data_IF_173538600958
#
_entry.id   IF_173538600958
#
_cell.length_a   1.000
_cell.length_b   1.000
_cell.length_c   1.000
_cell.angle_alpha   90.00
_cell.angle_beta   90.00
_cell.angle_gamma   90.00
#
_symmetry.space_group_name_H-M   'P 1'
#
loop_
_entity.id
_entity.type
_entity.pdbx_description
1 polymer ?
#
# COMPACT_ATOMS: atom_id res chain seq x y z
N UNK A 1 22.35 3.26 -0.67
CA UNK A 1 21.24 3.62 -0.87
C UNK A 1 21.65 4.83 -2.04
N UNK A 2 20.76 4.38 -3.44
CA UNK A 2 21.02 5.46 -4.46
C UNK A 2 19.72 6.61 -3.89
N UNK A 3 19.88 8.04 -3.65
CA UNK A 3 19.37 9.06 -3.15
C UNK A 3 18.44 9.13 -4.77
N UNK A 4 17.90 9.03 -5.31
CA UNK A 4 16.95 9.32 -6.59
C UNK A 4 16.35 10.33 -6.22
N UNK A 5 16.82 11.39 -6.58
CA UNK A 5 16.26 12.90 -6.49
C UNK A 5 15.48 13.18 -8.20
N UNK A 6 14.30 12.57 -7.52
CA UNK A 6 13.04 13.34 -8.77
C UNK A 6 12.31 14.72 -8.78
N UNK A 7 11.48 14.86 -9.88
CA UNK A 7 10.84 16.49 -9.74
C UNK A 7 9.71 15.85 -9.51
N UNK A 8 9.09 14.39 -8.98
CA UNK A 8 7.52 13.74 -8.52
C UNK A 8 7.86 13.24 -7.22
N UNK A 9 7.17 13.17 -6.26
CA UNK A 9 6.90 12.15 -4.81
C UNK A 9 7.12 11.24 -4.97
N UNK A 10 8.41 11.13 -4.25
CA UNK A 10 8.52 9.51 -3.79
C UNK A 10 8.21 8.52 -2.70
N UNK A 11 7.45 7.68 -2.89
CA UNK A 11 6.72 6.79 -1.69
C UNK A 11 7.76 5.61 -1.56
N UNK A 12 8.14 5.87 0.18
CA UNK A 12 9.75 4.86 0.12
C UNK A 12 8.89 4.01 1.11
N UNK A 13 9.18 1.85 0.73
CA UNK A 13 9.18 1.44 1.39
C UNK A 13 10.10 0.30 1.77
N UNK A 14 10.17 -0.08 2.93
CA UNK A 14 11.17 -1.12 2.90
C UNK A 14 10.39 -2.50 3.62
N UNK A 15 10.97 -3.55 3.08
CA UNK A 15 10.21 -5.07 3.08
C UNK A 15 10.91 -5.71 4.10
N UNK A 16 11.11 -6.18 4.84
CA UNK A 16 11.73 -7.12 5.83
C UNK A 16 11.20 -8.38 6.33
N UNK A 17 11.39 -9.36 5.98
CA UNK A 17 10.89 -10.98 6.22
C UNK A 17 9.60 -10.78 5.00
N UNK A 18 8.66 -12.14 5.11
CA UNK A 18 7.66 -12.33 4.51
C UNK A 18 6.55 -13.00 5.27
N UNK A 19 6.14 -13.05 6.76
CA UNK A 19 5.22 -12.94 7.61
C UNK A 19 5.04 -12.07 8.17
N UNK A 20 3.59 -12.25 8.69
CA UNK A 20 2.81 -10.96 9.31
C UNK A 20 3.49 -9.36 9.07
N UNK A 21 3.60 -8.61 9.70
CA UNK A 21 3.46 -7.29 9.29
C UNK A 21 5.11 -7.31 8.71
N UNK A 22 5.34 -7.21 7.37
CA UNK A 22 6.97 -6.96 6.84
C UNK A 22 7.27 -5.68 6.02
N UNK A 23 6.01 -5.15 5.69
CA UNK A 23 6.06 -3.77 4.77
C UNK A 23 6.48 -2.58 6.08
N UNK A 24 7.20 -1.77 5.98
CA UNK A 24 8.20 -1.11 6.89
C UNK A 24 7.57 -1.26 8.13
N UNK A 25 7.72 -2.18 8.87
CA UNK A 25 7.09 -3.15 10.09
C UNK A 25 7.20 -2.41 11.51
N UNK A 26 8.60 -1.59 11.39
CA UNK A 26 8.83 -0.70 12.63
C UNK A 26 9.04 0.81 12.18
N UNK A 27 9.04 1.58 13.57
CA UNK A 27 9.86 3.25 13.48
C UNK A 27 10.59 3.59 12.47
N UNK A 28 11.80 2.76 13.24
CA UNK A 28 13.16 2.06 12.74
C UNK A 28 13.17 2.19 10.88
N UNK A 29 12.47 1.30 10.63
CA UNK A 29 12.79 0.95 8.96
C UNK A 29 11.60 2.47 8.48
N UNK A 30 10.51 2.81 8.81
CA UNK A 30 9.78 4.19 8.56
C UNK A 30 11.37 4.95 8.42
N UNK A 31 11.47 5.44 9.63
CA UNK A 31 12.93 6.57 9.80
C UNK A 31 13.74 6.41 8.70
N UNK A 32 14.39 5.12 7.99
CA UNK A 32 15.12 4.96 7.20
C UNK A 32 14.58 4.79 6.22
N UNK A 33 13.38 4.79 5.58
CA UNK A 33 12.81 5.54 4.27
C UNK A 33 13.50 6.60 4.39
N UNK A 34 12.63 7.97 5.02
CA UNK A 34 12.67 9.37 4.95
C UNK A 34 14.27 9.54 4.91
N UNK A 35 15.48 8.96 5.95
CA UNK A 35 16.78 9.53 5.59
C UNK A 35 17.10 8.81 4.33
N UNK A 36 16.45 7.87 3.34
CA UNK A 36 16.62 7.37 2.19
C UNK A 36 16.27 8.43 0.88
N UNK A 37 15.28 9.47 1.59
CA UNK A 37 14.86 10.89 0.76
C UNK A 37 13.50 10.26 0.08
N UNK A 38 12.53 9.58 1.00
CA UNK A 38 11.32 9.07 0.65
C UNK A 38 10.53 10.74 1.33
N UNK A 39 9.80 10.91 0.10
CA UNK A 39 8.53 12.19 0.75
C UNK A 39 7.66 11.36 1.17
N UNK A 40 6.87 10.26 1.24
CA UNK A 40 5.93 9.39 2.19
C UNK A 40 6.18 8.35 2.14
N UNK A 41 6.01 7.83 3.35
CA UNK A 41 6.76 6.58 4.21
C UNK A 41 5.16 5.65 3.77
N UNK A 42 5.14 4.75 3.06
CA UNK A 42 4.48 3.62 3.18
C UNK A 42 4.43 2.38 4.23
N UNK A 43 3.88 2.10 4.99
CA UNK A 43 3.30 1.29 6.29
C UNK A 43 2.43 0.23 6.09
N UNK A 44 2.45 -0.78 6.53
CA UNK A 44 1.61 -1.92 6.90
C UNK A 44 0.91 -1.46 8.08
N UNK A 45 -0.56 -0.72 7.82
CA UNK A 45 -1.42 -0.46 8.52
C UNK A 45 -3.05 -1.28 9.36
N UNK A 46 -2.59 -2.79 8.95
CA UNK A 46 -3.20 -3.60 9.63
C UNK A 46 -2.89 -4.12 11.09
N UNK A 47 -4.36 -4.37 11.63
CA UNK A 47 -4.24 -4.79 13.02
C UNK A 47 -3.60 -6.12 13.36
N UNK A 48 -2.38 -6.76 12.93
CA UNK A 48 -1.54 -7.36 12.84
C UNK A 48 -0.47 -7.14 13.72
N UNK A 49 0.27 -8.18 15.06
CA UNK A 49 1.17 -8.06 15.54
C UNK A 49 2.44 -7.26 14.71
N UNK A 50 3.21 -6.39 15.10
CA UNK A 50 4.61 -5.74 14.81
C UNK A 50 5.19 -6.71 15.60
N UNK A 51 6.47 -6.80 14.56
CA UNK A 51 7.90 -7.29 15.48
C UNK A 51 8.50 -6.66 16.74
N UNK A 52 8.46 -5.51 16.61
CA UNK A 52 8.77 -4.69 17.54
C UNK A 52 7.59 -4.20 18.88
N UNK A 53 6.64 -5.52 18.74
CA UNK A 53 5.44 -5.27 19.77
C UNK A 53 5.17 -3.79 20.04
N UNK A 54 5.15 -2.94 19.12
CA UNK A 54 4.32 -1.80 19.51
C UNK A 54 3.02 -1.93 18.56
N UNK A 55 2.05 -0.49 18.73
CA UNK A 55 1.50 -0.54 17.86
C UNK A 55 1.58 0.68 16.94
N UNK A 56 0.64 0.47 16.04
CA UNK A 56 0.62 0.99 14.69
C UNK A 56 0.22 2.64 15.20
N UNK A 57 0.28 3.29 16.20
CA UNK A 57 -0.38 4.65 16.27
C UNK A 57 1.25 5.13 16.69
N UNK A 58 1.80 4.05 17.67
CA UNK A 58 3.51 4.20 18.16
C UNK A 58 4.29 4.60 17.06
N UNK A 59 4.07 4.03 15.94
CA UNK A 59 4.75 4.13 15.01
C UNK A 59 4.30 5.61 14.35
N UNK A 60 2.78 5.81 14.06
CA UNK A 60 2.54 6.39 12.91
C UNK A 60 2.95 8.08 14.03
N UNK A 61 2.40 8.11 15.19
CA UNK A 61 2.36 9.67 15.99
C UNK A 61 4.01 10.35 15.84
N UNK A 62 5.25 9.36 15.95
CA UNK A 62 6.11 10.43 16.21
C UNK A 62 6.85 10.77 14.05
N UNK A 63 6.36 10.21 13.48
CA UNK A 63 6.61 10.20 11.75
C UNK A 63 5.67 11.66 11.86
N UNK A 64 4.52 11.54 12.16
CA UNK A 64 3.84 12.79 11.94
C UNK A 64 4.33 14.28 13.23
N UNK A 65 4.53 13.93 13.85
CA UNK A 65 5.41 14.91 14.42
C UNK A 65 7.39 15.66 14.38
N UNK A 66 7.18 14.42 13.48
CA UNK A 66 8.51 14.97 12.67
C UNK A 66 7.90 15.24 10.77
N UNK A 67 6.62 15.41 11.08
CA UNK A 67 6.49 16.44 9.30
C UNK A 67 6.09 15.40 8.56
N UNK A 68 6.66 14.14 8.58
CA UNK A 68 6.37 13.04 7.78
C UNK A 68 4.93 12.72 7.00
N UNK A 69 4.80 12.64 5.58
CA UNK A 69 3.37 11.87 5.33
C UNK A 69 3.50 10.06 5.03
N UNK A 70 2.16 10.21 5.51
CA UNK A 70 2.08 8.81 5.72
C UNK A 70 1.50 8.04 4.73
N UNK A 71 1.62 6.86 4.25
CA UNK A 71 0.78 6.28 3.74
C UNK A 71 0.48 4.76 4.06
N UNK A 72 -0.57 4.49 4.45
CA UNK A 72 -1.39 3.20 5.07
C UNK A 72 -1.21 2.31 4.43
N UNK A 73 -1.04 0.88 4.00
CA UNK A 73 -0.76 -0.43 3.66
C UNK A 73 -2.20 -0.95 4.46
N UNK A 74 -3.33 -0.88 4.11
CA UNK A 74 -4.99 -1.31 4.73
C UNK A 74 -4.88 -2.28 4.13
N UNK A 75 -5.68 -3.67 4.59
CA UNK A 75 -6.48 -4.51 3.67
C UNK A 75 -7.87 -4.35 4.12
N UNK A 76 -8.62 -3.40 5.34
CA UNK A 76 -9.83 -3.81 5.31
C UNK A 76 -10.46 -1.99 5.43
N UNK A 77 -11.71 -1.88 5.33
CA UNK A 77 -12.18 -0.64 5.58
C UNK A 77 -12.02 -0.05 7.22
N UNK A 78 -12.01 -1.42 8.41
CA UNK A 78 -11.68 -0.74 9.50
C UNK A 78 -10.17 -0.24 9.85
N UNK A 79 -9.51 -0.87 9.00
CA UNK A 79 -8.00 -0.62 8.59
C UNK A 79 -7.93 0.72 8.03
N UNK A 80 -8.63 1.06 7.18
CA UNK A 80 -8.56 2.74 6.51
C UNK A 80 -9.41 3.64 7.69
N UNK A 81 -10.02 3.04 7.97
CA UNK A 81 -10.64 4.25 9.17
C UNK A 81 -10.07 4.30 10.72
N UNK A 82 -8.85 3.39 10.94
CA UNK A 82 -8.04 3.78 12.12
C UNK A 82 -7.16 4.38 11.88
N UNK A 83 -6.22 4.35 10.31
CA UNK A 83 -5.55 4.79 10.13
C UNK A 83 -5.19 6.46 10.11
N UNK A 84 -6.82 6.89 9.35
CA UNK A 84 -7.11 7.84 9.25
C UNK A 84 -7.14 8.73 10.63
N UNK A 85 -7.67 8.14 11.59
CA UNK A 85 -8.08 8.73 12.97
C UNK A 85 -6.40 8.97 13.69
N UNK A 86 -5.78 7.65 13.30
CA UNK A 86 -4.38 8.19 13.94
C UNK A 86 -3.51 8.95 13.22
N UNK A 87 -4.29 9.88 12.00
CA UNK A 87 -3.63 10.74 11.63
C UNK A 87 -2.49 10.43 9.96
N UNK A 88 -2.26 9.06 9.68
CA UNK A 88 -2.06 8.95 8.30
C UNK A 88 -3.05 9.94 7.34
N UNK A 89 -2.28 10.27 6.26
CA UNK A 89 -2.42 11.14 4.99
C UNK A 89 -3.37 10.40 3.65
N UNK A 90 -2.83 9.45 3.49
CA UNK A 90 -3.19 8.56 2.15
C UNK A 90 -3.33 7.11 3.31
N UNK A 91 -4.77 6.30 1.87
CA UNK A 91 -4.60 5.18 2.67
C UNK A 91 -4.47 4.10 1.23
N UNK A 92 -4.10 2.98 1.10
CA UNK A 92 -3.82 2.35 0.02
C UNK A 92 -4.75 0.87 0.75
N UNK A 93 -5.02 0.34 -1.03
CA UNK A 93 -5.79 -1.25 -0.66
C UNK A 93 -4.56 -2.01 -1.09
N UNK A 94 -3.53 -2.15 -0.64
CA UNK A 94 -2.28 -2.65 -0.84
C UNK A 94 -2.57 -4.31 -0.41
N UNK A 95 -3.07 -4.31 1.10
CA UNK A 95 -3.07 -5.15 1.37
C UNK A 95 -4.66 -6.16 1.78
N UNK A 96 -5.63 -5.32 0.68
CA UNK A 96 -6.81 -5.91 0.69
C UNK A 96 -6.97 -7.27 -0.21
N UNK A 97 -7.57 -8.32 0.57
CA UNK A 97 -7.67 -9.80 -0.62
C UNK A 97 -8.67 -10.16 0.26
N UNK A 98 -10.14 -10.79 -0.57
CA UNK A 98 -11.36 -11.17 -0.70
C UNK A 98 -10.76 -12.47 -0.28
N UNK A 99 -10.53 -12.83 1.24
CA UNK A 99 -10.24 -14.01 1.77
C UNK A 99 -9.35 -14.42 2.34
N UNK A 100 -8.51 -12.99 3.06
CA UNK A 100 -7.49 -13.38 3.97
C UNK A 100 -5.94 -14.29 4.14
N UNK A 101 -5.87 -14.62 2.70
CA UNK A 101 -4.63 -15.28 2.46
C UNK A 101 -3.81 -14.66 1.59
N UNK A 102 -2.52 -13.93 1.97
CA UNK A 102 -1.58 -13.86 0.90
C UNK A 102 -1.21 -14.42 -0.05
N UNK A 103 -1.99 -14.43 -1.08
CA UNK A 103 -1.74 -15.45 -2.04
C UNK A 103 -1.68 -14.61 -3.07
N UNK A 104 -0.95 -14.18 -4.14
CA UNK A 104 -1.17 -13.05 -4.89
C UNK A 104 -1.36 -13.68 -6.45
N UNK A 105 -2.35 -14.84 -6.55
CA UNK A 105 -3.07 -15.24 -7.89
C UNK A 105 -3.69 -14.59 -8.16
N UNK A 106 -3.79 -14.64 -9.83
CA UNK A 106 -3.84 -13.80 -10.75
C UNK A 106 -5.63 -13.28 -11.04
N UNK A 107 -6.33 -14.24 -9.78
CA UNK A 107 -7.73 -14.70 -10.08
C UNK A 107 -9.05 -13.34 -10.43
N UNK A 108 -8.84 -12.41 -9.57
CA UNK A 108 -9.64 -11.78 -8.97
C UNK A 108 -8.80 -10.07 -9.09
N UNK A 109 -7.97 -9.55 -9.52
CA UNK A 109 -8.03 -8.30 -9.86
C UNK A 109 -7.90 -7.29 -8.61
N UNK A 110 -7.88 -5.44 -8.83
CA UNK A 110 -8.18 -4.65 -7.48
C UNK A 110 -9.17 -4.67 -6.78
N UNK A 111 -9.01 -4.46 -5.20
CA UNK A 111 -10.34 -4.50 -4.98
C UNK A 111 -10.79 -3.13 -4.83
N UNK A 112 -11.62 -3.09 -6.07
CA UNK A 112 -12.49 -1.56 -6.57
C UNK A 112 -13.51 -1.48 -5.54
N UNK A 113 -14.02 -2.52 -4.70
CA UNK A 113 -15.22 -2.36 -4.08
C UNK A 113 -14.51 -1.50 -2.85
N UNK A 114 -13.51 -2.18 -2.04
CA UNK A 114 -12.88 -1.18 -1.04
C UNK A 114 -12.87 -0.01 -1.58
N UNK A 115 -11.93 0.21 -2.71
CA UNK A 115 -11.67 1.47 -3.14
C UNK A 115 -13.22 2.53 -3.06
N UNK A 116 -13.96 2.10 -3.59
CA UNK A 116 -15.29 3.22 -3.84
C UNK A 116 -16.16 3.32 -2.33
N UNK A 117 -16.08 2.22 -1.44
CA UNK A 117 -16.49 2.39 -0.06
C UNK A 117 -15.47 3.14 0.32
N UNK A 118 -13.98 3.45 0.73
CA UNK A 118 -12.77 4.31 1.27
C UNK A 118 -13.37 5.70 0.83
N UNK A 119 -13.80 5.87 -0.27
CA UNK A 119 -13.97 7.32 -0.87
C UNK A 119 -15.23 7.70 -0.44
N UNK A 120 -16.05 7.08 -0.67
CA UNK A 120 -17.40 7.57 0.13
C UNK A 120 -17.23 7.95 1.29
N UNK A 121 -16.56 7.21 2.24
CA UNK A 121 -16.69 7.72 3.44
C UNK A 121 -15.62 8.74 3.85
N UNK A 122 -14.28 8.76 3.09
CA UNK A 122 -13.28 9.97 2.94
C UNK A 122 -13.17 10.99 2.22
N UNK A 123 -14.41 11.42 1.67
CA UNK A 123 -14.09 12.15 0.35
C UNK A 123 -13.32 13.09 0.32
N UNK A 124 -12.47 13.85 1.59
CA UNK A 124 -11.41 14.67 1.84
C UNK A 124 -10.21 13.82 1.57
N UNK A 125 -10.22 12.40 1.74
CA UNK A 125 -8.72 11.88 1.42
C UNK A 125 -8.40 10.98 0.57
N UNK A 126 -7.16 11.20 0.34
CA UNK A 126 -6.06 10.57 -0.74
C UNK A 126 -6.74 9.06 -0.57
N UNK A 127 -7.58 7.86 -1.51
CA UNK A 127 -7.53 6.39 -1.50
C UNK A 127 -6.72 6.02 -2.67
N UNK A 128 -5.66 5.42 -2.29
CA UNK A 128 -5.13 4.71 -3.48
C UNK A 128 -4.68 3.25 -3.86
N UNK A 129 -5.33 2.89 -5.01
CA UNK A 129 -5.53 1.56 -5.48
C UNK A 129 -4.48 1.00 -5.68
N UNK A 130 -4.12 0.12 -4.96
CA UNK A 130 -2.68 -0.78 -4.91
C UNK A 130 -3.18 -2.61 -4.75
N UNK A 131 -2.27 -3.23 -5.34
CA UNK A 131 -2.24 -4.62 -5.98
C UNK A 131 -3.28 -5.10 -6.58
N UNK A 132 -3.02 -6.08 -7.29
CA UNK A 132 -3.45 -6.54 -8.14
C UNK A 132 -4.56 -6.21 -9.29
N UNK A 133 -3.25 -4.80 -9.71
CA UNK A 133 -3.80 -3.98 -10.57
C UNK A 133 -2.51 -4.57 -11.81
N UNK A 134 -2.96 -5.44 -12.66
CA UNK A 134 -2.45 -6.38 -13.89
C UNK A 134 -2.47 -5.75 -15.21
N UNK A 135 -3.99 -5.01 -15.28
CA UNK A 135 -4.49 -4.89 -16.57
C UNK A 135 -4.57 -3.04 -16.93
N UNK A 136 -4.49 -2.58 -18.02
CA UNK A 136 -4.93 -1.03 -18.25
C UNK A 136 -6.64 -1.04 -17.66
N UNK A 137 -7.29 -2.49 -17.87
CA UNK A 137 -8.55 -2.34 -17.51
C UNK A 137 -8.64 -1.81 -15.79
N UNK A 138 -7.92 -3.29 -15.23
CA UNK A 138 -7.96 -2.70 -13.62
C UNK A 138 -7.94 -1.59 -13.35
N UNK A 139 -6.69 -0.89 -14.12
CA UNK A 139 -6.25 0.72 -13.57
C UNK A 139 -7.41 1.68 -13.99
N UNK A 140 -8.33 1.06 -14.90
CA UNK A 140 -9.14 2.27 -15.62
C UNK A 140 -10.42 2.06 -14.31
N UNK A 141 -10.60 0.53 -14.05
CA UNK A 141 -11.78 0.58 -13.14
C UNK A 141 -11.70 1.04 -11.96
N UNK A 142 -10.12 1.14 -10.98
CA UNK A 142 -10.00 1.75 -9.85
C UNK A 142 -9.99 3.22 -10.05
N UNK A 143 -9.54 4.10 -11.14
CA UNK A 143 -9.77 5.42 -11.29
C UNK A 143 -11.48 5.79 -11.12
N UNK A 144 -12.22 5.04 -12.02
CA UNK A 144 -13.71 5.05 -12.33
C UNK A 144 -14.32 5.17 -10.46
N UNK A 145 -13.52 3.78 -9.89
CA UNK A 145 -14.36 3.68 -8.62
C UNK A 145 -13.93 5.23 -7.51
N UNK A 146 -13.14 6.02 -8.46
CA UNK A 146 -12.69 7.04 -7.67
C UNK A 146 -11.64 6.79 -6.73
N UNK A 147 -10.93 6.26 -6.99
CA UNK A 147 -9.08 6.53 -6.91
C UNK A 147 -8.57 7.77 -6.90
N UNK A 148 -7.87 8.24 -6.04
CA UNK A 148 -6.65 9.31 -6.30
C UNK A 148 -6.04 9.22 -7.22
N UNK A 149 -5.56 7.89 -7.27
CA UNK A 149 -4.08 7.23 -7.57
C UNK A 149 -4.17 5.49 -7.63
N UNK A 150 -3.04 4.81 -8.53
CA UNK A 150 -3.48 3.43 -8.90
C UNK A 150 -1.87 3.21 -9.17
N UNK A 151 -1.34 2.49 -8.18
CA UNK A 151 0.12 1.73 -7.87
C UNK A 151 0.00 0.40 -8.90
N UNK A 152 0.82 0.25 -9.78
CA UNK A 152 0.66 -0.80 -10.76
C UNK A 152 2.34 -1.21 -10.56
N UNK A 153 2.52 -2.36 -10.03
CA UNK A 153 3.75 -3.22 -9.37
C UNK A 153 4.03 -4.45 -10.87
N UNK A 154 3.69 -5.22 -10.20
CA UNK A 154 4.19 -6.61 -10.42
C UNK A 154 4.03 -6.54 -12.52
N UNK A 155 2.89 -6.24 -13.15
CA UNK A 155 2.45 -5.94 -14.49
C UNK A 155 3.14 -5.02 -15.18
N UNK A 156 4.24 -4.33 -14.26
CA UNK A 156 5.19 -3.42 -14.96
C UNK A 156 6.62 -3.80 -14.59
N UNK A 157 7.19 -3.91 -13.28
CA UNK A 157 8.30 -4.83 -13.03
C UNK A 157 9.02 -6.12 -12.57
N UNK A 158 7.83 -7.10 -12.87
CA UNK A 158 8.25 -8.39 -12.48
C UNK A 158 8.31 -9.59 -13.79
N UNK A 159 8.88 -9.16 -14.79
CA UNK A 159 9.18 -10.03 -15.67
C UNK A 159 8.78 -11.30 -15.64
N UNK A 160 8.93 -12.00 -14.78
CA UNK A 160 9.13 -13.95 -14.72
C UNK A 160 7.55 -13.25 -14.14
N UNK A 161 6.93 -13.18 -13.37
CA UNK A 161 5.31 -13.10 -13.38
C UNK A 161 4.49 -13.08 -14.89
N UNK A 162 4.90 -11.66 -15.61
CA UNK A 162 4.20 -11.65 -17.29
C UNK A 162 4.38 -12.51 -17.57
N UNK A 163 5.70 -13.11 -17.93
CA UNK A 163 5.97 -14.00 -18.62
C UNK A 163 4.91 -15.60 -18.59
N UNK A 164 5.12 -15.96 -16.83
CA UNK A 164 3.95 -17.11 -16.56
C UNK A 164 2.56 -16.41 -16.79
N UNK A 165 2.22 -15.52 -16.61
CA UNK A 165 0.62 -15.11 -17.35
C UNK A 165 0.90 -15.56 -18.95
N UNK A 166 1.71 -15.30 -19.37
CA UNK A 166 0.83 -15.30 -21.24
C UNK A 166 1.38 -16.66 -21.23
N UNK A 167 2.22 -17.88 -20.27
CA UNK A 167 2.08 -19.46 -20.63
C UNK A 167 1.03 -19.48 -20.55
N UNK A 168 0.52 -19.65 -19.14
CA UNK A 168 -0.64 -19.80 -18.81
C UNK A 168 -1.92 -19.53 -19.65
N UNK A 169 -1.85 -18.70 -20.72
CA UNK A 169 -2.85 -18.58 -21.33
C UNK A 169 -2.77 -19.26 -22.95
N UNK A 170 -1.32 -20.04 -22.74
CA UNK A 170 -1.86 -20.65 -24.00
C UNK A 170 -1.47 -22.33 -23.73
N UNK A 171 -1.40 -22.49 -22.35
CA UNK A 171 -1.51 -24.06 -22.03
C UNK A 171 -2.71 -24.53 -21.69
#
# INVERSE_FOLDING_TARGET
FVLLRTEVPVIGIWKEGHDGVYITPTLRHARACVAAGADIVAIDATNRPRPDGKTLEDTVRPLKEEGVLVMADCSTIEDIRHAFAIGCDIASTTLSHPGAAIDCGMADGPDVALVAQAVAEFPDKPVICEGRVHTPADAKAAMDAGAWAVVVGTAITHPTSITSWFVEAVE
#
